data_IF_130312535074
#
_entry.id   IF_130312535074
#
_cell.length_a   1.000
_cell.length_b   1.000
_cell.length_c   1.000
_cell.angle_alpha   90.00
_cell.angle_beta   90.00
_cell.angle_gamma   90.00
#
_symmetry.space_group_name_H-M   'P 1'
#
loop_
_entity.id
_entity.type
_entity.pdbx_description
1 polymer ?
#
# COMPACT_ATOMS: atom_id res chain seq x y z
N UNK A 1 65.44 11.00 14.42
CA UNK A 1 66.58 9.84 14.95
C UNK A 1 65.35 8.50 15.66
N UNK A 2 65.31 7.30 15.03
CA UNK A 2 65.43 6.90 13.83
C UNK A 2 64.88 5.85 13.75
N UNK A 3 64.34 5.78 12.21
CA UNK A 3 64.34 3.85 11.63
C UNK A 3 63.41 3.07 12.35
N UNK A 4 62.37 2.28 11.40
CA UNK A 4 62.02 1.25 10.87
C UNK A 4 63.28 0.64 10.73
N UNK A 5 62.67 -0.92 10.85
CA UNK A 5 62.03 -2.02 10.13
C UNK A 5 62.04 -3.17 10.22
N UNK A 6 61.43 -3.65 9.11
CA UNK A 6 60.36 -5.31 9.55
C UNK A 6 60.92 -6.26 9.68
N UNK A 7 60.41 -7.02 10.07
CA UNK A 7 60.41 -8.69 9.59
C UNK A 7 59.08 -9.33 9.67
N UNK A 8 58.95 -9.85 8.76
CA UNK A 8 57.97 -10.78 8.37
C UNK A 8 58.58 -12.51 9.15
N UNK A 9 57.51 -13.17 9.16
CA UNK A 9 58.25 -14.49 8.59
C UNK A 9 56.82 -15.42 8.38
N UNK A 10 56.35 -15.57 7.06
CA UNK A 10 55.36 -16.30 6.28
C UNK A 10 55.11 -17.58 6.68
N UNK A 11 53.92 -18.48 6.68
CA UNK A 11 53.84 -19.49 6.19
C UNK A 11 53.90 -20.40 8.01
N UNK A 12 53.35 -21.00 8.50
CA UNK A 12 53.59 -22.19 8.85
C UNK A 12 51.34 -22.50 8.92
N UNK A 13 50.82 -23.40 8.27
CA UNK A 13 49.82 -23.86 8.48
C UNK A 13 49.57 -25.05 8.96
N UNK A 14 48.48 -24.66 10.29
CA UNK A 14 48.26 -26.07 11.37
C UNK A 14 47.33 -26.44 11.10
N UNK A 15 46.88 -26.99 9.73
CA UNK A 15 46.08 -28.30 9.97
C UNK A 15 45.66 -29.17 11.13
N UNK A 16 44.63 -28.74 11.87
CA UNK A 16 43.92 -29.39 12.32
C UNK A 16 43.14 -30.66 12.14
N UNK A 17 43.63 -31.79 12.06
CA UNK A 17 42.94 -32.89 11.50
C UNK A 17 42.54 -33.54 12.49
N UNK A 18 40.86 -33.75 12.34
CA UNK A 18 40.30 -34.36 13.22
C UNK A 18 39.16 -35.76 11.98
N UNK A 19 39.80 -36.93 12.10
CA UNK A 19 39.31 -37.97 11.59
C UNK A 19 37.39 -37.79 11.87
N UNK A 20 36.34 -37.88 10.93
CA UNK A 20 35.56 -39.10 10.90
C UNK A 20 35.47 -39.28 9.47
N UNK A 21 35.47 -40.96 9.57
CA UNK A 21 35.22 -41.72 8.09
C UNK A 21 33.19 -42.09 8.08
N UNK A 22 32.50 -41.44 7.17
CA UNK A 22 31.39 -42.38 7.01
C UNK A 22 30.86 -41.83 5.78
N UNK A 23 31.27 -43.23 4.80
CA UNK A 23 30.40 -44.48 4.48
C UNK A 23 29.10 -43.51 3.08
N UNK A 24 29.55 -44.03 2.29
CA UNK A 24 28.83 -44.25 0.77
C UNK A 24 27.43 -44.95 1.22
N UNK A 25 26.05 -44.43 1.04
CA UNK A 25 24.86 -45.54 1.06
C UNK A 25 24.99 -46.32 -0.43
N UNK A 26 25.17 -47.77 -0.50
CA UNK A 26 25.47 -48.68 -1.37
C UNK A 26 23.92 -48.92 -1.67
N UNK A 27 23.25 -49.06 -3.06
CA UNK A 27 22.48 -49.37 -3.28
C UNK A 27 21.58 -51.06 -2.94
N UNK A 28 20.57 -50.96 -1.93
CA UNK A 28 20.24 -52.22 -1.41
C UNK A 28 19.07 -52.93 -2.62
N UNK A 29 19.81 -53.60 -3.49
CA UNK A 29 18.93 -54.82 -4.17
C UNK A 29 18.48 -55.78 -3.30
N UNK A 30 16.71 -55.79 -3.19
CA UNK A 30 16.55 -56.70 -2.46
C UNK A 30 15.24 -57.83 -3.13
N UNK A 31 15.86 -59.07 -3.78
CA UNK A 31 14.92 -60.08 -4.61
C UNK A 31 13.42 -59.82 -4.34
N UNK A 32 13.07 -59.74 -5.59
CA UNK A 32 11.59 -60.43 -5.71
C UNK A 32 11.66 -61.94 -5.51
N UNK A 33 11.27 -62.42 -4.62
CA UNK A 33 10.42 -64.00 -4.70
C UNK A 33 10.15 -64.07 -4.97
N UNK A 34 9.78 -64.96 -6.30
CA UNK A 34 8.62 -66.07 -7.03
C UNK A 34 8.45 -67.11 -6.30
N UNK A 35 6.90 -67.05 -6.29
CA UNK A 35 6.32 -68.31 -5.30
C UNK A 35 4.99 -68.36 -5.48
N UNK A 36 4.63 -69.65 -6.65
CA UNK A 36 3.86 -70.46 -7.26
C UNK A 36 2.09 -70.53 -6.38
N UNK A 37 1.15 -70.29 -6.74
CA UNK A 37 -0.41 -71.36 -6.80
C UNK A 37 -1.37 -70.60 -5.55
N UNK A 38 -2.53 -70.96 -5.97
CA UNK A 38 -3.59 -70.88 -6.94
C UNK A 38 -4.67 -69.98 -7.56
N UNK A 39 -5.34 -69.83 -8.57
CA UNK A 39 -6.58 -69.55 -8.26
C UNK A 39 -7.83 -70.06 -7.91
N UNK A 40 -8.73 -69.18 -7.31
CA UNK A 40 -10.01 -69.22 -6.88
C UNK A 40 -10.90 -68.69 -7.09
N UNK A 41 -12.17 -68.75 -8.17
CA UNK A 41 -13.52 -68.13 -8.13
C UNK A 41 -14.48 -68.24 -6.92
N UNK A 42 -15.10 -66.68 -6.77
CA UNK A 42 -16.03 -66.87 -5.82
C UNK A 42 -16.26 -66.31 -4.68
N UNK A 43 -16.45 -65.22 -3.53
CA UNK A 43 -17.73 -64.97 -3.60
C UNK A 43 -18.30 -63.57 -3.03
N UNK A 44 -18.97 -63.00 -3.33
CA UNK A 44 -19.85 -61.84 -3.00
C UNK A 44 -20.09 -61.57 -1.95
N UNK A 45 -19.84 -60.58 -1.08
CA UNK A 45 -20.63 -59.76 0.11
C UNK A 45 -19.43 -58.78 0.68
N UNK A 46 -20.45 -57.60 1.14
CA UNK A 46 -19.81 -56.41 1.11
C UNK A 46 -19.44 -55.76 1.53
N UNK A 47 -18.11 -55.28 1.09
CA UNK A 47 -16.94 -54.13 2.06
C UNK A 47 -17.80 -52.75 2.54
N UNK A 48 -18.04 -52.56 3.45
CA UNK A 48 -18.45 -51.73 3.90
C UNK A 48 -17.55 -50.35 3.83
N UNK A 49 -18.46 -48.99 2.85
CA UNK A 49 -18.23 -47.67 2.58
C UNK A 49 -16.76 -46.84 2.80
N UNK A 50 -15.53 -47.59 2.54
CA UNK A 50 -14.30 -47.09 2.84
C UNK A 50 -13.68 -46.58 2.19
N UNK A 51 -14.75 -45.63 1.31
CA UNK A 51 -14.46 -45.01 -0.28
C UNK A 51 -14.66 -43.95 0.35
N UNK A 52 -13.93 -42.62 0.04
CA UNK A 52 -14.00 -41.30 0.02
C UNK A 52 -14.19 -40.32 -0.92
N UNK A 53 -15.06 -39.59 -1.44
CA UNK A 53 -14.70 -38.81 -2.67
C UNK A 53 -13.24 -37.80 -2.57
N UNK A 54 -12.41 -37.91 -3.48
CA UNK A 54 -11.19 -36.77 -3.73
C UNK A 54 -10.90 -36.58 -4.81
N UNK A 55 -11.07 -34.58 -5.16
CA UNK A 55 -11.15 -34.07 -6.11
C UNK A 55 -9.74 -33.63 -6.68
N UNK A 56 -8.89 -34.53 -7.75
CA UNK A 56 -7.93 -34.91 -8.03
C UNK A 56 -7.63 -34.41 -9.60
N UNK A 57 -7.46 -33.05 -9.75
CA UNK A 57 -6.93 -33.09 -11.07
C UNK A 57 -8.02 -32.31 -11.90
N UNK A 58 -9.10 -32.23 -11.39
CA UNK A 58 -10.35 -31.90 -11.94
C UNK A 58 -11.06 -32.52 -12.25
N UNK A 59 -11.31 -33.95 -11.37
CA UNK A 59 -12.00 -35.19 -11.68
C UNK A 59 -11.99 -35.85 -10.16
N UNK A 60 -13.31 -36.35 -9.82
CA UNK A 60 -13.84 -36.78 -8.46
C UNK A 60 -13.83 -38.16 -8.68
N UNK A 61 -12.94 -38.76 -7.71
CA UNK A 61 -12.00 -40.14 -7.50
C UNK A 61 -12.73 -40.31 -6.39
N UNK A 62 -13.41 -41.75 -6.28
CA UNK A 62 -14.03 -42.49 -4.73
C UNK A 62 -12.64 -43.71 -4.53
N UNK A 63 -11.76 -42.92 -3.82
CA UNK A 63 -10.90 -44.13 -2.95
C UNK A 63 -10.77 -43.83 -2.05
N UNK A 64 -9.56 -45.13 -1.59
CA UNK A 64 -9.72 -45.75 0.09
C UNK A 64 -9.13 -45.10 1.00
N UNK A 65 -9.32 -44.64 2.16
CA UNK A 65 -9.19 -43.30 3.31
C UNK A 65 -7.67 -43.46 2.78
N UNK A 66 -6.79 -44.08 2.72
CA UNK A 66 -5.03 -44.31 2.71
C UNK A 66 -4.42 -43.23 1.83
N UNK A 67 -5.29 -44.09 0.13
CA UNK A 67 -4.46 -43.32 -0.57
C UNK A 67 -5.24 -41.85 -1.07
N UNK A 68 -6.64 -41.42 -0.19
CA UNK A 68 -7.00 -40.10 0.02
C UNK A 68 -5.95 -39.05 0.47
N UNK A 69 -5.48 -39.99 1.51
CA UNK A 69 -4.32 -39.07 2.37
C UNK A 69 -2.78 -39.00 1.64
N UNK A 70 -2.53 -39.96 1.12
CA UNK A 70 -1.38 -39.45 0.61
C UNK A 70 -1.23 -38.64 -1.02
N UNK A 71 -2.77 -38.47 -1.71
CA UNK A 71 -3.14 -37.51 -2.57
C UNK A 71 -3.11 -36.32 -1.73
N UNK A 72 -3.05 -35.76 -0.98
CA UNK A 72 -3.64 -34.51 -0.11
C UNK A 72 -2.18 -34.35 0.24
N UNK A 73 -1.38 -35.28 0.93
CA UNK A 73 0.08 -34.82 1.07
C UNK A 73 1.06 -33.74 0.36
N UNK A 74 0.81 -35.06 -1.21
CA UNK A 74 1.93 -34.33 -2.29
C UNK A 74 1.23 -33.09 -2.74
N UNK A 75 -0.36 -33.12 -3.09
CA UNK A 75 -0.71 -31.81 -2.98
C UNK A 75 -0.28 -30.43 -2.26
N UNK A 76 0.02 -30.80 -0.68
CA UNK A 76 0.37 -30.02 0.15
C UNK A 76 1.92 -29.65 -0.02
N UNK A 77 2.83 -30.85 -0.10
CA UNK A 77 3.68 -30.79 -0.63
C UNK A 77 4.45 -29.90 -1.17
N UNK A 78 3.75 -30.15 -2.87
CA UNK A 78 3.87 -29.78 -3.88
C UNK A 78 3.71 -27.74 -3.69
N UNK A 79 2.82 -27.55 -2.79
CA UNK A 79 2.31 -25.87 -2.02
C UNK A 79 3.27 -25.43 -1.41
N UNK A 80 3.26 -26.45 -0.47
CA UNK A 80 4.46 -25.95 0.47
C UNK A 80 5.84 -25.71 -0.38
N UNK A 81 6.33 -26.63 -0.74
CA UNK A 81 7.48 -26.67 -2.06
C UNK A 81 7.29 -25.29 -3.03
N UNK A 82 6.34 -24.88 -3.42
CA UNK A 82 6.61 -23.61 -4.56
C UNK A 82 6.00 -22.52 -3.42
N UNK A 83 5.46 -22.55 -2.49
CA UNK A 83 5.26 -21.56 -1.24
C UNK A 83 6.99 -21.20 -0.77
N UNK A 84 7.73 -22.25 -0.31
CA UNK A 84 9.13 -21.85 -0.01
C UNK A 84 10.20 -21.18 -1.22
N UNK A 85 9.86 -21.83 -2.76
CA UNK A 85 10.68 -21.35 -3.43
C UNK A 85 10.16 -19.72 -4.10
N UNK A 86 8.63 -19.66 -4.22
CA UNK A 86 8.08 -17.89 -4.01
C UNK A 86 9.03 -17.25 -2.84
N UNK A 87 8.67 -17.49 -1.75
CA UNK A 87 9.37 -16.93 -0.68
C UNK A 87 10.83 -16.81 -0.59
N UNK A 88 11.90 -17.66 -1.24
CA UNK A 88 13.25 -17.43 -1.18
C UNK A 88 13.41 -16.61 -2.71
N UNK A 89 12.61 -16.72 -3.63
CA UNK A 89 12.82 -15.94 -4.66
C UNK A 89 12.46 -14.33 -3.96
N UNK A 90 11.44 -14.19 -3.05
CA UNK A 90 11.42 -12.75 -2.86
C UNK A 90 11.91 -12.23 -1.86
N UNK A 91 12.57 -13.35 -0.92
CA UNK A 91 13.89 -12.80 0.05
C UNK A 91 14.90 -12.41 -1.15
N UNK A 92 15.44 -13.14 -1.73
CA UNK A 92 16.41 -13.18 -2.67
C UNK A 92 16.45 -11.31 -3.72
N UNK A 93 15.17 -11.45 -4.50
CA UNK A 93 14.92 -9.79 -4.85
C UNK A 93 15.06 -9.10 -3.93
N UNK A 94 14.61 -8.99 -2.67
CA UNK A 94 14.69 -7.85 -1.80
C UNK A 94 16.18 -7.66 -1.31
N UNK A 95 16.68 -9.21 -1.23
CA UNK A 95 18.14 -8.86 -0.95
C UNK A 95 19.02 -7.59 -2.10
N UNK A 96 18.75 -8.67 -3.85
CA UNK A 96 19.62 -7.88 -4.71
C UNK A 96 19.10 -6.43 -4.54
N UNK A 97 17.53 -5.71 -4.31
CA UNK A 97 17.38 -4.57 -4.05
C UNK A 97 17.99 -3.49 -2.78
N UNK A 98 17.92 -4.32 -1.94
CA UNK A 98 18.73 -3.50 -0.52
C UNK A 98 20.33 -3.69 -1.16
N UNK A 99 20.96 -4.27 -1.86
CA UNK A 99 22.44 -4.46 -1.82
C UNK A 99 22.86 -3.46 -2.70
N UNK A 100 21.58 -3.64 -4.17
CA UNK A 100 21.80 -2.24 -4.86
C UNK A 100 22.29 -1.06 -4.14
N UNK A 101 20.72 -0.82 -3.46
CA UNK A 101 20.63 0.72 -2.84
C UNK A 101 21.90 0.86 -1.89
N UNK A 102 22.31 -0.10 -1.14
CA UNK A 102 23.13 0.30 0.16
C UNK A 102 24.92 0.50 -1.18
N UNK A 103 24.62 0.00 -2.08
CA UNK A 103 26.12 -0.29 -3.05
C UNK A 103 26.09 1.63 -3.40
N UNK A 104 25.03 2.03 -4.39
CA UNK A 104 24.41 3.14 -4.35
C UNK A 104 24.70 4.32 -3.57
N UNK A 105 24.11 4.26 -1.99
CA UNK A 105 24.60 5.03 -1.21
C UNK A 105 25.70 5.04 -0.83
N UNK A 106 26.61 3.90 -0.62
CA UNK A 106 28.16 4.01 -0.54
C UNK A 106 29.13 4.57 -1.66
N UNK A 107 28.99 4.91 -2.79
CA UNK A 107 29.29 5.68 -3.56
C UNK A 107 28.96 6.95 -3.40
N UNK A 108 28.10 7.64 -3.19
CA UNK A 108 27.78 8.69 -2.80
C UNK A 108 28.57 9.33 -2.22
N UNK A 109 28.21 8.50 -0.94
CA UNK A 109 29.09 8.68 0.71
C UNK A 109 30.49 9.27 0.01
N UNK A 110 31.20 8.52 -0.64
CA UNK A 110 32.82 8.21 -0.84
C UNK A 110 33.31 9.50 -1.75
N UNK A 111 32.12 9.67 -2.82
CA UNK A 111 32.17 11.06 -3.77
C UNK A 111 31.74 12.17 -2.78
N UNK A 112 30.86 12.39 -1.98
CA UNK A 112 30.96 13.31 -0.87
C UNK A 112 32.06 13.34 -0.38
N UNK A 113 32.92 12.43 0.28
CA UNK A 113 33.85 12.75 1.17
C UNK A 113 35.61 12.90 0.18
N UNK A 114 34.93 12.43 -0.86
CA UNK A 114 36.45 12.56 -2.00
C UNK A 114 36.38 14.89 -2.13
N UNK A 115 34.84 14.95 -2.48
CA UNK A 115 34.78 16.83 -2.63
C UNK A 115 35.48 17.08 -1.30
N UNK A 116 34.70 16.55 0.21
CA UNK A 116 35.47 17.83 1.55
C UNK A 116 36.87 17.00 1.17
N UNK A 117 37.71 16.31 1.00
CA UNK A 117 39.44 16.37 1.02
C UNK A 117 39.88 17.64 -0.08
N UNK A 118 38.87 17.03 -1.24
CA UNK A 118 39.66 18.20 -2.35
C UNK A 118 38.92 19.73 -1.53
N UNK A 119 38.14 19.63 -0.95
CA UNK A 119 37.43 21.18 -0.27
C UNK A 119 38.70 21.64 0.57
N UNK A 120 39.18 20.67 1.34
CA UNK A 120 40.04 21.10 2.63
C UNK A 120 41.69 21.13 1.96
N UNK A 121 41.91 20.53 1.38
CA UNK A 121 43.49 20.61 0.31
C UNK A 121 43.02 22.27 -0.66
N UNK A 122 42.00 22.68 -0.97
CA UNK A 122 41.80 24.10 -1.77
C UNK A 122 41.89 25.37 -0.84
N UNK A 123 41.53 25.12 0.28
CA UNK A 123 40.94 25.68 1.66
C UNK A 123 42.79 26.26 2.29
N UNK A 124 43.71 24.76 2.03
CA UNK A 124 45.57 25.40 2.38
C UNK A 124 45.67 26.47 1.85
N UNK A 125 45.37 26.83 0.66
CA UNK A 125 45.47 27.57 -0.55
C UNK A 125 45.25 28.96 -0.32
N UNK A 126 44.10 29.47 0.61
CA UNK A 126 42.94 30.45 0.93
C UNK A 126 43.79 31.29 0.99
N UNK A 127 45.08 31.16 2.27
CA UNK A 127 45.33 32.07 3.51
C UNK A 127 46.93 32.28 2.71
N UNK A 128 47.13 31.58 1.88
CA UNK A 128 48.74 31.62 1.26
C UNK A 128 48.82 33.05 0.57
N UNK A 129 49.79 34.13 0.61
CA UNK A 129 49.80 35.42 -0.06
C UNK A 129 51.06 35.21 -1.01
N UNK A 130 49.74 34.83 -2.35
CA UNK A 130 50.84 34.78 -3.32
C UNK A 130 51.63 35.85 -4.42
N UNK A 131 51.44 36.99 -3.61
CA UNK A 131 52.52 38.11 -3.99
C UNK A 131 53.52 37.94 -3.92
N UNK A 132 53.70 37.41 -2.03
CA UNK A 132 55.38 37.59 -1.46
C UNK A 132 55.70 36.34 -1.77
N UNK A 133 54.88 35.17 -2.58
CA UNK A 133 55.76 34.20 -3.18
C UNK A 133 56.45 34.46 -4.42
N UNK A 134 55.65 34.89 -5.51
CA UNK A 134 56.18 35.50 -6.14
C UNK A 134 57.15 36.26 -6.37
N UNK A 135 57.13 36.85 -5.68
CA UNK A 135 58.31 38.09 -5.29
C UNK A 135 59.71 37.35 -4.55
N UNK A 136 59.26 36.25 -3.40
CA UNK A 136 60.39 35.29 -3.14
C UNK A 136 61.07 34.46 -3.88
N UNK A 137 60.14 33.34 -4.59
CA UNK A 137 60.69 32.44 -5.68
C UNK A 137 59.45 32.14 -6.47
N UNK A 138 60.04 32.82 -7.87
CA UNK A 138 58.65 32.64 -9.01
C UNK A 138 58.58 31.08 -9.17
N UNK A 139 59.26 30.21 -8.93
CA UNK A 139 59.85 29.01 -9.33
C UNK A 139 58.65 28.32 -8.67
N UNK A 140 58.81 28.45 -7.26
CA UNK A 140 58.18 27.90 -6.26
C UNK A 140 56.47 28.29 -6.70
N UNK A 141 56.38 29.77 -6.68
CA UNK A 141 54.75 30.22 -7.23
C UNK A 141 54.24 29.68 -8.69
N UNK A 142 54.73 29.52 -9.50
CA UNK A 142 54.72 28.51 -10.75
C UNK A 142 54.25 26.69 -10.34
N UNK A 143 54.77 26.41 -9.31
CA UNK A 143 54.47 24.74 -8.88
C UNK A 143 52.83 24.87 -8.32
N UNK A 144 52.97 25.95 -7.43
CA UNK A 144 51.79 25.97 -6.42
C UNK A 144 50.79 26.42 -7.43
N UNK A 145 50.59 27.61 -7.74
CA UNK A 145 49.70 27.91 -9.07
C UNK A 145 49.16 26.79 -9.78
N UNK A 146 49.80 25.90 -10.09
CA UNK A 146 49.64 24.15 -11.09
C UNK A 146 49.08 23.69 -10.85
N UNK A 147 49.27 23.25 -8.86
CA UNK A 147 48.69 22.25 -8.09
C UNK A 147 47.40 22.69 -7.87
N UNK A 148 47.17 24.60 -7.61
CA UNK A 148 45.88 24.54 -6.62
C UNK A 148 44.82 24.93 -8.23
N UNK A 149 45.27 24.96 -9.34
CA UNK A 149 44.40 24.94 -10.56
C UNK A 149 44.33 23.10 -10.71
N UNK A 150 44.90 21.91 -11.24
CA UNK A 150 44.60 20.95 -10.44
C UNK A 150 44.10 20.13 -9.81
N UNK A 151 43.93 21.13 -8.49
CA UNK A 151 42.81 20.63 -7.43
C UNK A 151 41.59 21.25 -7.76
N UNK A 152 41.35 22.27 -8.28
CA UNK A 152 40.34 23.08 -8.32
C UNK A 152 39.60 22.49 -9.86
N UNK A 153 40.28 21.76 -11.40
CA UNK A 153 39.50 21.28 -11.90
C UNK A 153 38.67 20.09 -11.79
N UNK A 154 39.75 19.03 -10.67
CA UNK A 154 39.31 17.96 -9.99
C UNK A 154 38.03 18.23 -9.63
N UNK A 155 38.17 18.87 -8.96
CA UNK A 155 36.87 19.30 -8.01
C UNK A 155 35.83 19.50 -8.67
N UNK A 156 35.89 20.38 -9.76
CA UNK A 156 34.74 20.63 -10.59
C UNK A 156 34.41 19.44 -11.46
N UNK A 157 35.18 18.85 -11.84
CA UNK A 157 34.69 17.46 -12.58
C UNK A 157 34.15 16.59 -11.49
N UNK A 158 34.60 16.28 -10.07
CA UNK A 158 33.61 15.57 -9.45
C UNK A 158 32.24 16.11 -9.02
N UNK A 159 32.24 17.55 -8.84
CA UNK A 159 31.00 18.09 -8.71
C UNK A 159 30.18 17.85 -10.07
N UNK A 160 30.92 18.07 -10.98
CA UNK A 160 29.92 17.46 -12.33
C UNK A 160 29.57 16.45 -12.28
N UNK A 161 30.20 15.44 -12.14
CA UNK A 161 29.89 14.04 -12.07
C UNK A 161 28.64 13.85 -11.09
N UNK A 162 28.95 14.29 -9.53
CA UNK A 162 27.54 13.74 -8.81
C UNK A 162 26.50 14.72 -9.17
N UNK A 163 26.42 16.37 -9.37
CA UNK A 163 25.18 16.64 -9.92
C UNK A 163 24.41 15.87 -11.43
N UNK A 164 24.82 14.90 -12.40
CA UNK A 164 25.05 14.50 -12.99
C UNK A 164 24.00 13.01 -12.67
N UNK A 165 25.11 12.38 -12.21
CA UNK A 165 24.23 11.04 -11.34
C UNK A 165 22.88 11.57 -10.64
N UNK A 166 23.17 12.60 -9.85
CA UNK A 166 22.28 13.40 -8.43
C UNK A 166 20.51 13.25 -9.49
N UNK A 167 20.80 13.99 -10.40
CA UNK A 167 19.38 14.30 -11.81
C UNK A 167 19.20 12.83 -12.35
N UNK A 168 20.35 12.14 -13.04
CA UNK A 168 19.78 11.24 -13.23
C UNK A 168 18.95 10.00 -12.16
N UNK A 169 19.40 9.95 -10.89
CA UNK A 169 18.60 9.17 -10.11
C UNK A 169 17.26 9.62 -9.64
N UNK A 170 17.28 11.39 -9.98
CA UNK A 170 16.01 11.58 -9.88
C UNK A 170 15.00 11.78 -11.07
N UNK A 171 15.51 11.52 -11.98
CA UNK A 171 14.72 11.20 -13.29
C UNK A 171 14.25 9.67 -13.05
N UNK A 172 14.86 9.15 -12.75
CA UNK A 172 14.59 7.78 -12.53
C UNK A 172 13.89 7.12 -11.10
N UNK A 173 13.56 7.99 -10.53
CA UNK A 173 12.52 8.12 -9.39
C UNK A 173 11.18 8.30 -10.07
N UNK A 174 11.22 9.39 -10.98
CA UNK A 174 10.44 10.33 -11.41
C UNK A 174 9.70 9.46 -12.05
N UNK A 175 10.75 8.73 -12.87
CA UNK A 175 9.90 7.59 -13.82
C UNK A 175 8.89 6.46 -12.93
N UNK A 176 9.69 5.88 -11.91
CA UNK A 176 9.00 4.95 -11.49
C UNK A 176 7.82 5.48 -10.64
N UNK A 177 7.79 6.52 -10.44
CA UNK A 177 6.85 7.16 -9.74
C UNK A 177 5.46 7.18 -10.84
N UNK A 178 6.14 7.92 -12.14
CA UNK A 178 4.85 7.56 -13.02
C UNK A 178 4.77 5.80 -13.29
N UNK A 179 5.44 5.10 -13.64
CA UNK A 179 5.25 3.82 -13.97
C UNK A 179 3.93 2.93 -13.03
N UNK A 180 4.55 2.96 -11.26
CA UNK A 180 3.80 2.78 -10.48
C UNK A 180 2.20 3.65 -10.71
N UNK A 181 2.21 5.33 -10.50
CA UNK A 181 0.99 5.63 -10.71
C UNK A 181 -0.05 4.67 -11.81
N UNK A 182 0.52 4.87 -13.11
CA UNK A 182 -0.01 4.41 -14.40
C UNK A 182 -0.74 3.02 -13.59
N UNK A 183 0.49 1.77 -13.05
CA UNK A 183 -0.41 0.88 -12.92
C UNK A 183 -1.41 0.77 -11.68
N UNK A 184 -1.59 1.90 -10.87
CA UNK A 184 -2.01 2.04 -9.84
C UNK A 184 -3.80 2.06 -10.12
N UNK A 185 -3.82 3.31 -11.26
CA UNK A 185 -4.61 3.51 -12.10
C UNK A 185 -5.34 2.23 -12.79
N UNK A 186 -4.55 1.13 -13.91
CA UNK A 186 -5.00 0.44 -14.02
C UNK A 186 -5.63 -0.82 -13.89
N UNK A 187 -4.90 -0.88 -12.08
CA UNK A 187 -5.51 -1.90 -11.24
C UNK A 187 -6.86 -1.22 -11.05
N UNK A 188 -7.08 -0.24 -10.86
CA UNK A 188 -8.31 0.83 -9.84
C UNK A 188 -9.32 0.71 -10.92
N UNK A 189 -9.15 0.85 -12.36
CA UNK A 189 -10.10 0.26 -13.31
C UNK A 189 -10.41 -0.67 -13.78
N UNK A 190 -9.89 -1.82 -13.44
CA UNK A 190 -9.77 -3.16 -13.49
C UNK A 190 -11.17 -3.19 -12.21
N UNK A 191 -10.44 -2.97 -11.10
CA UNK A 191 -11.02 -3.25 -9.92
C UNK A 191 -12.93 -2.52 -9.44
N UNK A 192 -12.65 -1.19 -10.02
CA UNK A 192 -13.84 -0.41 -9.72
C UNK A 192 -13.98 0.16 -10.68
N UNK A 193 -15.22 -0.38 -11.36
CA UNK A 193 -16.33 -0.54 -12.31
C UNK A 193 -16.61 1.25 -12.90
N UNK A 194 -16.73 2.03 -12.20
CA UNK A 194 -17.03 3.41 -12.34
C UNK A 194 -15.96 4.28 -11.94
N UNK A 195 -14.58 3.67 -11.74
CA UNK A 195 -13.42 4.52 -11.74
C UNK A 195 -13.18 5.78 -12.89
N UNK A 196 -13.29 7.30 -11.98
CA UNK A 196 -12.84 7.83 -12.54
C UNK A 196 -12.41 9.50 -12.15
N UNK A 197 -11.92 10.04 -13.09
CA UNK A 197 -10.82 11.20 -11.80
C UNK A 197 -12.20 11.72 -10.84
N UNK A 198 -13.69 12.05 -11.13
CA UNK A 198 -14.62 12.35 -10.59
C UNK A 198 -15.08 11.61 -9.48
N UNK A 199 -14.61 10.50 -9.31
CA UNK A 199 -15.27 9.07 -8.38
C UNK A 199 -13.66 9.15 -6.99
N UNK A 200 -12.86 9.06 -7.89
CA UNK A 200 -11.36 9.62 -6.90
C UNK A 200 -11.68 11.10 -6.41
N UNK A 201 -12.13 12.27 -6.97
CA UNK A 201 -12.09 13.20 -5.75
C UNK A 201 -13.17 12.94 -4.94
N UNK A 202 -14.71 12.27 -5.18
CA UNK A 202 -15.44 11.99 -4.19
C UNK A 202 -14.67 11.07 -3.01
N UNK A 203 -14.05 9.76 -3.22
CA UNK A 203 -13.39 9.22 -2.46
C UNK A 203 -12.67 10.10 -1.53
N UNK A 204 -11.53 10.63 -2.13
CA UNK A 204 -11.03 11.76 -1.11
C UNK A 204 -11.48 12.23 -0.35
N UNK A 205 -12.67 13.40 -0.48
CA UNK A 205 -13.59 14.13 0.13
C UNK A 205 -13.62 13.19 1.27
N UNK A 206 -14.20 11.95 0.95
CA UNK A 206 -15.02 10.82 2.22
C UNK A 206 -13.74 10.42 3.02
N UNK A 207 -12.61 10.18 2.31
CA UNK A 207 -11.40 9.96 2.72
C UNK A 207 -10.58 11.09 4.48
N UNK A 208 -11.09 12.61 3.58
CA UNK A 208 -10.31 13.79 4.09
C UNK A 208 -12.04 13.38 5.68
N UNK A 209 -13.42 13.39 5.07
CA UNK A 209 -14.12 13.92 6.26
C UNK A 209 -14.04 12.28 7.50
N UNK A 210 -13.21 11.40 7.23
CA UNK A 210 -12.94 10.44 8.08
C UNK A 210 -11.26 10.94 8.47
N UNK A 211 -10.94 11.84 8.48
CA UNK A 211 -9.53 12.39 9.17
C UNK A 211 -8.22 11.85 8.51
N UNK A 212 -8.34 11.32 7.30
CA UNK A 212 -6.68 10.94 6.22
C UNK A 212 -6.73 12.46 5.71
N UNK A 213 -5.29 12.73 6.07
CA UNK A 213 -4.55 13.66 5.58
C UNK A 213 -4.79 13.78 3.37
N UNK A 214 -4.50 14.60 3.62
CA UNK A 214 -4.47 14.88 1.60
C UNK A 214 -3.64 13.89 1.20
N UNK A 215 -1.80 14.13 1.79
CA UNK A 215 -0.58 13.80 0.98
C UNK A 215 -1.15 12.52 1.53
N UNK A 216 -1.55 11.51 2.78
CA UNK A 216 -1.51 10.04 2.49
C UNK A 216 -2.58 9.73 1.72
N UNK A 217 -3.68 10.78 1.44
CA UNK A 217 -4.62 9.71 -0.02
C UNK A 217 -3.93 9.72 -1.22
N UNK A 218 -3.00 11.03 -1.56
CA UNK A 218 -2.29 10.82 -2.73
C UNK A 218 -1.06 9.32 -2.45
N UNK A 219 -0.53 9.51 -1.90
CA UNK A 219 0.12 8.10 -1.47
C UNK A 219 -0.49 7.43 -1.27
N UNK A 220 -1.24 7.08 -0.99
CA UNK A 220 -2.19 5.69 -1.12
C UNK A 220 -2.58 5.33 -2.62
N UNK A 221 -2.91 6.06 -3.27
CA UNK A 221 -3.51 5.75 -4.46
C UNK A 221 -2.04 5.86 -5.63
N UNK A 222 -1.32 5.71 -5.42
CA UNK A 222 0.64 5.47 -5.73
C UNK A 222 0.77 4.30 -5.41
N UNK A 223 1.03 4.39 -4.19
CA UNK A 223 1.65 3.48 -3.29
C UNK A 223 1.01 2.01 -3.26
N UNK A 224 -0.07 2.06 -2.57
CA UNK A 224 -1.33 1.11 -1.91
C UNK A 224 -2.53 1.16 -3.06
N UNK A 225 -2.92 0.75 -4.12
CA UNK A 225 -3.93 0.95 -5.13
C UNK A 225 -5.40 -0.02 -4.20
N UNK A 226 -4.94 -1.60 -3.86
CA UNK A 226 -5.43 -2.14 -2.77
C UNK A 226 -6.28 -1.14 -1.36
N UNK A 227 -5.73 -0.51 -0.68
CA UNK A 227 -6.14 0.11 -0.08
C UNK A 227 -7.10 1.19 -0.71
N UNK A 228 -7.05 1.62 -1.88
CA UNK A 228 -8.33 2.40 -2.71
C UNK A 228 -9.60 1.57 -2.89
N UNK A 229 -9.25 0.29 -3.42
CA UNK A 229 -10.26 -0.47 -2.89
C UNK A 229 -11.03 -0.50 -1.85
N UNK A 230 -10.24 -0.76 -0.50
CA UNK A 230 -11.04 -0.79 0.54
C UNK A 230 -11.83 0.61 1.29
N UNK A 231 -10.94 1.80 0.24
CA UNK A 231 -11.97 3.26 0.87
C UNK A 231 -12.65 3.01 -0.17
N UNK A 232 -12.99 2.54 -1.29
CA UNK A 232 -14.24 2.26 -2.16
C UNK A 232 -15.40 1.46 -1.65
N UNK A 233 -14.91 0.09 -0.68
CA UNK A 233 -16.23 -0.67 -0.15
C UNK A 233 -16.36 0.31 1.21
N UNK A 234 -15.68 0.79 1.88
CA UNK A 234 -16.24 1.50 2.86
C UNK A 234 -17.28 2.86 2.59
N UNK A 235 -16.67 3.56 1.31
CA UNK A 235 -17.57 4.45 1.11
C UNK A 235 -19.18 4.08 0.44
N UNK A 236 -19.19 2.57 -0.15
CA UNK A 236 -20.62 2.18 -0.54
C UNK A 236 -21.25 1.53 0.37
N UNK A 237 -20.13 1.45 1.52
CA UNK A 237 -21.31 0.78 2.84
C UNK A 237 -21.24 1.88 3.61
N UNK A 238 -20.98 3.44 3.58
CA UNK A 238 -21.87 4.28 4.32
C UNK A 238 -23.20 5.09 3.48
N UNK A 239 -22.75 4.79 2.01
CA UNK A 239 -24.04 4.75 1.56
C UNK A 239 -25.00 4.43 1.61
N UNK A 240 -24.75 2.79 1.28
CA UNK A 240 -26.45 1.70 1.98
C UNK A 240 -26.59 2.03 3.83
N UNK A 241 -25.63 2.21 4.41
CA UNK A 241 -26.22 2.57 5.77
C UNK A 241 -27.13 4.12 5.96
N UNK A 242 -26.71 5.25 5.15
CA UNK A 242 -27.65 5.99 4.78
C UNK A 242 -28.82 5.89 3.77
N UNK A 243 -28.91 5.27 3.06
CA UNK A 243 -29.62 4.96 2.44
C UNK A 243 -30.57 4.03 3.42
N UNK A 244 -30.42 3.16 4.19
CA UNK A 244 -31.40 2.48 4.84
C UNK A 244 -31.67 3.21 6.22
N UNK A 245 -31.02 4.13 6.58
CA UNK A 245 -31.05 5.27 7.84
C UNK A 245 -32.35 5.94 7.15
N UNK A 246 -32.13 6.43 5.61
CA UNK A 246 -33.35 7.41 5.16
C UNK A 246 -34.43 6.56 4.63
N UNK A 247 -34.61 5.19 4.33
CA UNK A 247 -35.77 4.26 4.39
C UNK A 247 -36.42 3.87 5.63
N UNK A 248 -35.59 4.09 6.65
CA UNK A 248 -36.16 3.85 8.07
C UNK A 248 -37.21 5.20 9.06
N UNK A 249 -37.16 6.53 8.35
CA UNK A 249 -37.12 7.73 8.68
C UNK A 249 -39.01 7.24 8.78
N UNK A 250 -39.43 7.46 10.25
CA UNK A 250 -40.55 7.23 10.54
C UNK A 250 -41.70 7.41 9.34
N UNK A 251 -42.89 6.81 9.49
CA UNK A 251 -44.03 6.94 8.98
C UNK A 251 -44.46 7.91 9.54
N UNK A 252 -44.74 8.88 8.25
CA UNK A 252 -46.16 9.76 8.66
C UNK A 252 -46.31 9.40 9.76
N UNK A 253 -46.58 10.14 10.97
CA UNK A 253 -47.22 10.04 12.29
C UNK A 253 -48.31 10.06 12.20
N UNK A 254 -49.36 9.03 12.66
CA UNK A 254 -51.06 9.12 12.41
C UNK A 254 -51.33 10.96 12.60
N UNK A 255 -51.74 11.37 11.69
CA UNK A 255 -52.56 12.78 11.93
C UNK A 255 -53.07 12.48 13.16
N UNK A 256 -52.17 13.38 14.35
CA UNK A 256 -53.04 13.86 15.91
C UNK A 256 -54.79 13.88 15.39
N UNK A 257 -55.79 13.12 15.50
CA UNK A 257 -56.74 13.77 14.91
C UNK A 257 -57.44 15.56 15.36
N UNK A 258 -57.40 15.57 14.34
CA UNK A 258 -57.77 17.17 14.38
C UNK A 258 -59.09 17.79 15.52
N UNK A 259 -58.53 18.31 17.05
CA UNK A 259 -59.59 18.69 17.61
C UNK A 259 -61.00 19.12 16.81
N UNK A 260 -62.15 18.68 17.37
CA UNK A 260 -63.47 18.86 16.77
C UNK A 260 -63.28 20.50 17.59
N UNK A 261 -63.10 21.35 16.13
CA UNK A 261 -63.53 22.93 16.67
C UNK A 261 -65.52 22.83 17.04
N UNK A 262 -65.08 23.23 18.20
CA UNK A 262 -66.31 23.51 18.59
C UNK A 262 -66.92 24.25 17.40
N UNK A 263 -68.34 24.45 17.45
CA UNK A 263 -69.34 25.34 16.76
C UNK A 263 -69.14 26.68 17.14
N UNK A 264 -67.85 27.39 16.70
CA UNK A 264 -68.31 28.82 16.83
C UNK A 264 -69.85 29.57 16.27
N UNK A 265 -70.67 29.55 17.07
CA UNK A 265 -71.76 30.14 16.50
C UNK A 265 -71.45 31.50 15.97
N UNK A 266 -71.88 32.17 14.47
CA UNK A 266 -71.45 33.33 14.26
C UNK A 266 -72.93 33.76 15.81
N UNK A 267 -72.94 35.50 15.91
CA UNK A 267 -74.24 35.64 16.45
C UNK A 267 -75.37 35.94 15.61
N UNK A 268 -76.38 35.46 16.00
CA UNK A 268 -77.54 35.12 15.37
C UNK A 268 -78.04 36.27 15.28
N UNK A 269 -78.50 37.61 13.99
CA UNK A 269 -79.34 38.51 14.63
C UNK A 269 -80.64 38.13 14.78
N UNK A 270 -80.72 38.90 15.92
CA UNK A 270 -82.02 38.31 16.61
C UNK A 270 -83.43 38.88 15.42
N UNK A 271 -84.19 37.29 15.80
CA UNK A 271 -85.48 38.09 14.77
C UNK A 271 -86.37 38.71 15.04
N UNK A 272 -86.79 39.63 14.25
CA UNK A 272 -87.43 41.14 14.48
C UNK A 272 -88.77 40.71 14.83
N UNK A 273 -89.75 39.98 15.03
CA UNK A 273 -90.83 39.22 15.50
C UNK A 273 -91.00 39.18 16.80
N UNK A 274 -89.97 38.77 17.86
CA UNK A 274 -89.62 37.99 19.14
C UNK A 274 -88.58 39.03 20.01
N UNK A 275 -89.07 40.98 19.56
CA UNK A 275 -88.38 41.96 20.06
C UNK A 275 -89.57 42.82 20.55
N UNK A 276 -89.35 43.54 21.75
CA UNK A 276 -90.09 44.64 22.49
C UNK A 276 -90.16 45.62 21.44
N UNK A 277 -91.43 45.99 21.33
CA UNK A 277 -91.29 47.61 20.66
C UNK A 277 -90.47 48.74 20.80
N UNK A 278 -89.86 48.37 21.74
CA UNK A 278 -88.59 49.56 22.42
C UNK A 278 -87.64 48.92 21.69
N UNK A 279 -86.96 47.75 21.41
CA UNK A 279 -86.06 46.96 21.01
C UNK A 279 -86.18 46.98 19.80
N UNK A 280 -87.29 46.83 18.80
CA UNK A 280 -87.49 47.23 17.85
C UNK A 280 -87.23 48.36 17.06
N UNK A 281 -87.50 49.46 17.81
CA UNK A 281 -87.63 50.74 17.46
C UNK A 281 -85.85 51.50 17.64
N UNK A 282 -84.78 50.43 18.66
CA UNK A 282 -83.65 50.81 18.44
C UNK A 282 -82.93 50.29 17.35
N UNK A 283 -83.04 49.00 17.34
CA UNK A 283 -82.38 48.07 15.98
C UNK A 283 -83.10 49.04 14.35
N UNK A 284 -84.24 49.38 14.26
CA UNK A 284 -84.67 50.34 12.98
C UNK A 284 -84.12 51.48 13.05
N UNK A 285 -83.93 52.28 14.27
CA UNK A 285 -83.21 53.63 14.29
C UNK A 285 -81.92 53.49 14.08
N UNK A 286 -81.12 52.50 14.20
CA UNK A 286 -79.35 51.84 13.78
C UNK A 286 -79.68 51.18 12.67
N UNK A 287 -80.41 50.67 11.86
CA UNK A 287 -80.74 50.67 10.21
C UNK A 287 -80.69 51.69 9.36
N UNK A 288 -82.04 52.70 9.96
CA UNK A 288 -81.55 53.90 9.12
C UNK A 288 -80.47 54.87 9.12
N UNK A 289 -79.87 54.97 10.47
CA UNK A 289 -78.50 56.06 10.83
C UNK A 289 -77.39 54.40 9.78
N UNK A 290 -77.21 53.48 9.25
CA UNK A 290 -76.41 53.06 8.29
C UNK A 290 -76.43 52.69 6.95
N UNK A 291 -77.45 53.63 6.57
CA UNK A 291 -78.55 53.99 5.51
C UNK A 291 -78.08 55.00 4.90
N UNK A 292 -78.09 56.22 5.94
CA UNK A 292 -77.39 57.57 5.96
C UNK A 292 -76.12 58.07 5.96
N UNK A 293 -75.14 56.86 6.09
CA UNK A 293 -74.07 57.17 5.68
C UNK A 293 -73.46 56.56 4.54
#
# INVERSE_FOLDING_TARGET
MSEENATNPEVAAETTAATTEEVAPEANETELSEGEHPESETADQPAEDDTEEVEYEGQKYRVPKPLKSAIMMHADYTRKTQEVAEQRKALEQQRQQFEQYVKVQQEHIKDLARLHALDEQLEQYRNLNWDQIWQQDPTQHSRLIQQFNLLKDARERLVGEITQRDQQRALEAQQELAKRAEESRAYLMREIPEWSAEYDAKLTKFALDAGFQPDEIKGLAVNNPRAVKMLHLAYIGQQLLEKQKAATKPQPQPAQPVPKVGTSRAPATKDPRRMSTEEWMKWRNEQLARKSR
#
